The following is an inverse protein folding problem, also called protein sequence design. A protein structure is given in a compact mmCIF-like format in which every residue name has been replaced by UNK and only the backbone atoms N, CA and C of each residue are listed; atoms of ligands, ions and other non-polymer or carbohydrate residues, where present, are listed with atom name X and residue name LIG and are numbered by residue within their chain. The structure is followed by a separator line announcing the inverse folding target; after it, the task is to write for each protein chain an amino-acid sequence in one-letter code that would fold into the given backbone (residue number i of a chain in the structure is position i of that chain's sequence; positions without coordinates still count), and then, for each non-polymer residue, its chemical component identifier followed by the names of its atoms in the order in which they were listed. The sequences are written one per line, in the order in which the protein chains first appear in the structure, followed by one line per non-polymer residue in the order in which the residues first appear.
data_IF_538819747006
#
_entry.id   IF_538819747006
#
_cell.length_a   1.000
_cell.length_b   1.000
_cell.length_c   1.000
_cell.angle_alpha   90.00
_cell.angle_beta   90.00
_cell.angle_gamma   90.00
#
_symmetry.space_group_name_H-M   'P 1'
#
loop_
_entity.id
_entity.type
_entity.pdbx_description
1 polymer ?
#
# COMPACT_ATOMS: atom_id res chain seq x y z
N UNK A 1 18.18 -1.59 5.68
CA UNK A 1 18.70 -2.10 5.30
C UNK A 1 18.84 -2.23 3.84
N UNK A 2 19.97 -1.45 3.34
CA UNK A 2 20.29 -1.08 2.04
C UNK A 2 20.97 -2.38 0.89
N UNK A 3 19.66 -2.64 -0.18
CA UNK A 3 20.05 -3.55 -1.13
C UNK A 3 20.68 -2.82 -2.30
N UNK A 4 20.24 -1.73 -2.59
CA UNK A 4 21.03 -0.85 -3.23
C UNK A 4 22.31 -1.22 -3.29
N UNK A 5 23.18 -0.95 -2.11
CA UNK A 5 24.73 -0.79 -1.86
C UNK A 5 25.22 -2.35 -2.64
N UNK A 6 24.45 -3.71 -1.89
CA UNK A 6 25.17 -5.29 -2.58
C UNK A 6 24.87 -5.09 -3.92
N UNK A 7 23.61 -4.40 -4.63
CA UNK A 7 23.54 -5.18 -5.84
C UNK A 7 24.51 -4.24 -6.80
N UNK A 8 25.13 -2.69 -5.96
CA UNK A 8 26.02 -2.21 -6.37
C UNK A 8 27.51 -3.10 -6.84
N UNK A 9 27.67 -3.48 -5.54
CA UNK A 9 29.14 -4.31 -5.05
C UNK A 9 28.90 -5.32 -6.25
N UNK A 10 27.80 -6.23 -6.29
CA UNK A 10 27.53 -7.44 -6.95
C UNK A 10 27.42 -7.08 -8.37
N UNK A 11 27.72 -6.34 -9.42
CA UNK A 11 27.28 -5.83 -10.37
C UNK A 11 28.69 -6.09 -11.22
N UNK A 12 28.18 -6.54 -12.56
CA UNK A 12 29.01 -7.12 -14.04
C UNK A 12 29.79 -6.15 -13.68
N UNK A 13 29.83 -4.85 -13.54
CA UNK A 13 30.96 -3.64 -13.96
C UNK A 13 32.18 -3.69 -13.48
N UNK A 14 31.88 -4.25 -12.34
CA UNK A 14 32.91 -4.42 -10.69
C UNK A 14 33.51 -5.85 -11.26
N UNK A 15 32.96 -6.70 -11.82
CA UNK A 15 33.89 -8.04 -12.70
C UNK A 15 34.20 -7.68 -13.65
N UNK A 16 34.15 -7.05 -14.86
CA UNK A 16 34.76 -5.99 -15.29
C UNK A 16 35.87 -5.60 -15.13
N UNK A 17 35.85 -4.97 -13.67
CA UNK A 17 36.92 -3.77 -13.81
C UNK A 17 37.99 -4.48 -12.85
N UNK A 18 37.68 -5.84 -12.40
CA UNK A 18 38.79 -6.88 -12.26
C UNK A 18 39.56 -7.15 -13.14
N UNK A 19 38.64 -7.49 -14.26
CA UNK A 19 39.32 -8.26 -15.09
C UNK A 19 40.29 -7.21 -15.76
N UNK A 20 39.96 -6.03 -15.70
CA UNK A 20 41.02 -4.86 -16.66
C UNK A 20 42.21 -5.02 -15.63
N UNK A 21 42.05 -4.77 -14.40
CA UNK A 21 43.34 -4.73 -13.67
C UNK A 21 43.98 -6.11 -13.45
N UNK A 22 43.54 -7.05 -14.07
CA UNK A 22 44.17 -8.30 -14.15
C UNK A 22 45.20 -8.36 -15.44
N UNK A 23 44.47 -8.06 -16.74
CA UNK A 23 45.28 -7.55 -17.95
C UNK A 23 46.57 -7.03 -17.46
N UNK A 24 46.21 -5.81 -16.82
CA UNK A 24 46.98 -4.79 -16.83
C UNK A 24 48.22 -5.19 -16.17
N UNK A 25 48.38 -6.72 -14.86
CA UNK A 25 49.35 -6.59 -14.04
C UNK A 25 48.70 -5.83 -12.52
N UNK A 26 47.56 -4.99 -12.80
CA UNK A 26 47.78 -4.59 -10.89
C UNK A 26 47.18 -5.30 -10.01
N UNK A 27 46.74 -6.27 -10.17
CA UNK A 27 46.07 -7.36 -9.58
C UNK A 27 46.72 -8.49 -9.99
N UNK A 28 46.51 -9.79 -9.14
CA UNK A 28 46.64 -11.22 -9.34
C UNK A 28 46.00 -11.74 -10.23
N UNK A 29 45.72 -12.52 -10.96
CA UNK A 29 45.07 -13.93 -11.52
C UNK A 29 44.68 -14.02 -10.40
N UNK A 30 44.56 -14.47 -9.56
CA UNK A 30 43.59 -15.27 -8.34
C UNK A 30 42.13 -14.61 -8.23
N UNK A 31 42.15 -13.25 -8.64
CA UNK A 31 41.31 -12.73 -8.79
C UNK A 31 40.24 -12.81 -9.93
N UNK A 32 40.72 -13.36 -10.67
CA UNK A 32 39.95 -13.98 -11.90
C UNK A 32 38.94 -14.93 -11.18
N UNK A 33 38.91 -15.45 -10.23
CA UNK A 33 37.90 -16.56 -9.73
C UNK A 33 36.70 -15.47 -8.77
N UNK A 34 37.00 -14.18 -8.53
CA UNK A 34 36.38 -13.47 -7.66
C UNK A 34 35.42 -12.67 -8.88
N UNK A 35 36.23 -12.40 -10.12
CA UNK A 35 35.36 -11.43 -11.08
C UNK A 35 34.51 -12.72 -11.63
N UNK A 36 34.72 -13.84 -11.71
CA UNK A 36 33.77 -14.78 -12.00
C UNK A 36 32.14 -14.99 -11.02
N UNK A 37 32.72 -15.38 -9.81
CA UNK A 37 31.98 -15.43 -8.93
C UNK A 37 30.64 -14.17 -9.06
N UNK A 38 31.04 -12.74 -8.82
CA UNK A 38 30.62 -11.51 -8.92
C UNK A 38 29.35 -11.58 -9.92
N UNK A 39 30.12 -11.98 -11.40
CA UNK A 39 29.53 -12.06 -12.42
C UNK A 39 27.97 -13.14 -12.52
N UNK A 40 28.49 -14.50 -11.95
CA UNK A 40 27.62 -15.58 -11.74
C UNK A 40 26.50 -14.88 -10.90
N UNK A 41 26.58 -14.39 -9.34
CA UNK A 41 25.66 -13.77 -8.85
C UNK A 41 24.91 -13.09 -9.42
N UNK A 42 25.67 -11.48 -10.51
CA UNK A 42 24.89 -10.99 -10.63
C UNK A 42 23.72 -11.94 -12.22
N UNK A 43 24.11 -12.48 -12.92
CA UNK A 43 23.72 -13.09 -14.15
C UNK A 43 22.21 -13.53 -13.11
N UNK A 44 22.28 -14.56 -12.66
CA UNK A 44 21.48 -15.36 -11.54
C UNK A 44 20.38 -14.31 -10.79
N UNK A 45 20.66 -13.03 -10.21
CA UNK A 45 19.72 -11.83 -9.11
C UNK A 45 19.10 -11.45 -10.68
N UNK A 46 19.68 -10.93 -11.60
CA UNK A 46 18.86 -10.62 -12.63
C UNK A 46 17.82 -11.09 -13.18
N UNK A 47 18.18 -12.53 -13.43
CA UNK A 47 17.18 -12.82 -13.83
C UNK A 47 16.12 -13.19 -13.18
N UNK A 48 16.48 -13.66 -11.88
CA UNK A 48 14.76 -13.75 -10.25
C UNK A 48 14.68 -12.33 -10.34
N UNK A 49 14.72 -11.11 -10.69
CA UNK A 49 14.70 -10.03 -10.35
C UNK A 49 13.96 -9.37 -11.91
N UNK A 50 13.78 -10.10 -12.72
CA UNK A 50 13.58 -9.57 -13.93
C UNK A 50 11.69 -9.30 -13.55
N UNK A 51 11.70 -7.81 -14.39
CA UNK A 51 10.59 -6.75 -14.29
C UNK A 51 10.16 -6.64 -15.71
N UNK A 52 10.60 -6.63 -16.55
CA UNK A 52 10.41 -6.27 -18.07
C UNK A 52 10.21 -7.78 -19.20
N UNK A 53 9.66 -7.84 -19.50
CA UNK A 53 9.48 -8.58 -20.84
C UNK A 53 11.26 -9.07 -21.52
N UNK A 54 11.94 -7.99 -21.81
CA UNK A 54 13.10 -7.90 -22.47
C UNK A 54 13.73 -8.90 -21.82
N UNK A 55 14.20 -9.20 -20.44
CA UNK A 55 14.63 -9.78 -19.91
C UNK A 55 14.00 -11.03 -18.97
N UNK A 56 12.91 -11.22 -19.24
CA UNK A 56 11.60 -12.24 -18.99
C UNK A 56 12.50 -13.72 -19.41
N UNK A 57 12.20 -14.64 -18.93
CA UNK A 57 12.17 -16.34 -19.10
C UNK A 57 10.85 -16.11 -20.08
N UNK A 58 11.48 -16.52 -21.57
CA UNK A 58 10.36 -16.81 -22.55
C UNK A 58 10.62 -17.55 -23.61
N UNK A 59 9.81 -17.95 -24.49
CA UNK A 59 9.79 -18.86 -26.07
C UNK A 59 10.31 -17.97 -26.60
N UNK A 60 10.34 -16.73 -26.68
CA UNK A 60 10.40 -15.72 -27.94
C UNK A 60 11.89 -16.13 -28.66
N UNK A 61 12.91 -16.34 -28.04
CA UNK A 61 14.20 -16.91 -28.63
C UNK A 61 14.77 -18.48 -27.79
N UNK A 62 14.08 -19.12 -27.94
CA UNK A 62 14.56 -20.16 -27.69
C UNK A 62 16.03 -21.00 -27.56
N UNK A 63 17.07 -20.40 -27.95
CA UNK A 63 18.54 -20.25 -27.61
C UNK A 63 18.82 -19.72 -25.91
N UNK A 64 18.08 -18.45 -26.02
CA UNK A 64 18.07 -17.63 -24.61
C UNK A 64 17.52 -18.62 -23.66
N UNK A 65 16.46 -19.32 -23.83
CA UNK A 65 15.77 -19.66 -23.00
C UNK A 65 16.58 -21.08 -22.16
N UNK A 66 16.92 -21.86 -23.40
CA UNK A 66 18.00 -23.00 -23.09
C UNK A 66 19.44 -22.61 -22.29
N UNK A 67 19.97 -21.44 -23.11
CA UNK A 67 20.96 -20.99 -22.20
C UNK A 67 20.87 -20.62 -20.75
N UNK A 68 19.59 -20.12 -20.44
CA UNK A 68 19.22 -19.29 -19.13
C UNK A 68 18.76 -20.60 -18.06
N UNK A 69 18.44 -21.19 -18.87
CA UNK A 69 17.79 -22.47 -17.92
C UNK A 69 18.87 -23.50 -17.72
N UNK A 70 19.53 -23.91 -17.97
CA UNK A 70 21.00 -24.50 -18.11
C UNK A 70 21.92 -23.83 -17.00
N UNK A 71 21.52 -22.07 -17.36
CA UNK A 71 23.01 -21.50 -16.19
C UNK A 71 22.30 -21.88 -14.69
N UNK A 72 20.59 -21.89 -14.77
CA UNK A 72 19.93 -21.74 -13.66
C UNK A 72 20.08 -23.15 -12.29
N UNK A 73 20.78 -23.62 -13.78
CA UNK A 73 20.83 -25.68 -13.27
C UNK A 73 22.88 -25.75 -12.41
N UNK A 74 23.21 -25.26 -13.38
CA UNK A 74 24.40 -25.10 -12.93
C UNK A 74 24.88 -23.59 -11.83
N UNK A 75 24.01 -22.99 -11.64
CA UNK A 75 24.14 -22.46 -10.45
C UNK A 75 23.80 -23.05 -8.76
N UNK A 76 22.78 -24.26 -8.96
CA UNK A 76 22.34 -24.90 -7.87
C UNK A 76 23.69 -25.29 -7.90
N UNK A 77 24.38 -26.14 -9.01
CA UNK A 77 25.60 -27.23 -8.19
C UNK A 77 27.01 -26.49 -7.73
N UNK A 78 26.72 -24.93 -8.52
CA UNK A 78 27.82 -23.94 -7.34
C UNK A 78 26.87 -23.16 -6.04
N UNK A 79 26.11 -23.51 -5.87
CA UNK A 79 25.48 -23.15 -4.40
C UNK A 79 25.88 -24.46 -3.58
N UNK A 80 25.68 -25.56 -3.73
CA UNK A 80 25.98 -27.10 -3.24
C UNK A 80 27.65 -26.93 -3.32
N UNK A 81 28.34 -26.55 -4.13
CA UNK A 81 29.79 -26.26 -3.75
C UNK A 81 30.54 -25.45 -3.15
N UNK A 82 30.06 -24.30 -2.45
CA UNK A 82 29.87 -23.54 -1.69
C UNK A 82 30.22 -23.96 -0.05
N UNK A 83 31.59 -24.51 0.44
CA UNK A 83 32.17 -24.84 1.52
C UNK A 83 32.49 -23.80 2.67
N UNK A 84 32.07 -22.36 2.30
CA UNK A 84 33.54 -21.04 2.56
C UNK A 84 32.55 -20.42 3.87
N UNK A 85 31.76 -20.61 4.39
CA UNK A 85 31.07 -20.01 5.60
C UNK A 85 31.12 -20.66 7.00
N UNK A 86 32.37 -20.14 7.42
CA UNK A 86 33.05 -20.87 8.86
C UNK A 86 33.38 -22.25 8.70
N UNK A 87 32.70 -22.98 9.58
CA UNK A 87 33.04 -24.44 9.78
C UNK A 87 33.19 -25.46 8.59
N UNK A 88 32.58 -25.07 6.99
CA UNK A 88 31.77 -25.86 6.51
C UNK A 88 30.60 -26.25 6.32
N UNK A 89 29.79 -25.85 7.43
CA UNK A 89 28.63 -26.51 7.71
C UNK A 89 27.64 -25.48 6.55
N UNK A 90 26.59 -26.00 6.49
CA UNK A 90 25.32 -25.65 5.73
C UNK A 90 24.53 -24.47 6.35
N UNK A 91 24.35 -23.81 5.89
CA UNK A 91 23.72 -22.65 6.06
C UNK A 91 22.52 -22.29 5.35
N UNK A 92 21.60 -21.31 5.93
CA UNK A 92 19.62 -21.11 5.53
C UNK A 92 19.65 -20.23 4.74
N UNK A 93 20.71 -19.87 3.85
CA UNK A 93 20.86 -18.98 2.86
C UNK A 93 20.98 -19.41 1.81
N UNK A 94 21.80 -20.90 1.87
CA UNK A 94 22.44 -21.75 0.97
C UNK A 94 20.97 -22.32 0.31
N UNK A 95 20.30 -23.10 1.63
CA UNK A 95 18.74 -23.80 1.25
C UNK A 95 18.26 -22.67 0.17
N UNK A 96 17.80 -21.32 1.04
CA UNK A 96 17.63 -20.54 0.46
C UNK A 96 17.45 -20.13 -1.06
N UNK A 97 18.81 -20.14 -1.40
CA UNK A 97 19.16 -19.94 -2.86
C UNK A 97 19.11 -21.25 -3.58
N UNK A 98 19.09 -21.93 -3.49
CA UNK A 98 18.39 -23.53 -3.72
C UNK A 98 17.05 -23.58 -4.58
N UNK A 99 16.50 -22.96 -3.13
CA UNK A 99 15.24 -23.28 -3.15
C UNK A 99 14.49 -22.55 -4.56
N UNK A 100 14.74 -20.56 -3.98
CA UNK A 100 14.59 -19.88 -5.25
C UNK A 100 14.97 -20.35 -6.50
N UNK A 101 15.52 -20.86 -6.20
CA UNK A 101 16.47 -21.41 -8.17
C UNK A 101 15.16 -22.68 -8.69
N UNK A 102 15.14 -23.23 -7.70
CA UNK A 102 14.08 -24.80 -7.96
C UNK A 102 12.79 -24.16 -8.54
N UNK A 103 12.48 -23.65 -7.27
CA UNK A 103 10.70 -22.88 -7.73
C UNK A 103 11.00 -22.07 -8.80
N UNK A 104 11.87 -21.42 -9.27
CA UNK A 104 11.98 -20.44 -10.75
C UNK A 104 11.69 -21.92 -11.83
N UNK A 105 12.39 -22.74 -12.08
CA UNK A 105 12.86 -23.95 -12.64
C UNK A 105 11.08 -24.59 -12.72
N UNK A 106 10.50 -24.76 -11.88
CA UNK A 106 9.84 -25.49 -11.75
C UNK A 106 8.26 -24.61 -12.10
N UNK A 107 8.13 -23.39 -11.68
CA UNK A 107 7.41 -22.20 -12.24
C UNK A 107 7.17 -21.96 -13.29
N UNK A 108 8.59 -22.03 -14.22
CA UNK A 108 8.80 -21.57 -15.45
C UNK A 108 8.51 -23.09 -16.74
N UNK A 109 8.15 -23.86 -15.79
CA UNK A 109 7.95 -25.21 -16.45
C UNK A 109 6.12 -25.40 -16.67
N UNK A 110 5.74 -25.47 -15.50
CA UNK A 110 3.79 -25.04 -15.57
C UNK A 110 3.43 -24.22 -16.35
N UNK A 111 4.10 -22.24 -16.00
CA UNK A 111 3.44 -21.60 -16.74
C UNK A 111 3.60 -21.53 -18.25
N UNK A 112 5.07 -21.33 -18.65
CA UNK A 112 5.44 -21.83 -20.29
C UNK A 112 5.17 -22.48 -20.64
N UNK A 113 5.05 -24.05 -20.41
CA UNK A 113 5.65 -25.30 -21.07
C UNK A 113 4.25 -25.80 -21.22
N UNK A 114 3.73 -26.18 -19.90
CA UNK A 114 1.78 -26.47 -19.73
C UNK A 114 1.14 -25.68 -19.84
N UNK A 115 0.91 -24.26 -19.44
CA UNK A 115 -0.09 -23.16 -19.77
C UNK A 115 0.20 -22.64 -20.60
N UNK A 116 1.32 -22.49 -21.77
CA UNK A 116 1.54 -21.59 -22.96
C UNK A 116 1.84 -20.43 -23.08
N UNK A 117 2.10 -19.69 -21.44
CA UNK A 117 2.18 -18.25 -21.46
C UNK A 117 3.47 -17.51 -22.21
N UNK A 118 3.40 -16.09 -22.74
CA UNK A 118 4.49 -16.04 -23.69
C UNK A 118 5.71 -15.78 -22.99
N UNK A 119 5.52 -15.50 -21.44
CA UNK A 119 6.82 -15.28 -20.70
C UNK A 119 6.52 -14.49 -19.18
N UNK A 120 7.75 -15.13 -18.79
CA UNK A 120 7.72 -15.15 -17.38
C UNK A 120 8.55 -14.23 -16.27
N UNK A 121 7.44 -13.34 -15.66
CA UNK A 121 8.02 -12.27 -14.62
C UNK A 121 8.55 -12.89 -13.61
N UNK A 122 10.13 -13.39 -12.92
CA UNK A 122 10.34 -14.17 -11.83
C UNK A 122 10.13 -12.63 -10.88
N UNK A 123 10.29 -11.32 -11.09
CA UNK A 123 10.03 -10.59 -10.26
C UNK A 123 9.40 -9.83 -9.68
N UNK A 124 8.05 -10.68 -9.99
CA UNK A 124 7.01 -10.52 -9.28
C UNK A 124 6.46 -11.82 -7.95
N UNK A 125 7.75 -12.66 -7.89
CA UNK A 125 7.50 -13.46 -6.67
C UNK A 125 9.01 -12.96 -5.86
N UNK A 126 8.90 -11.91 -5.88
CA UNK A 126 10.04 -11.34 -4.80
C UNK A 126 8.98 -10.35 -3.63
N UNK A 127 9.56 -10.59 -2.46
CA UNK A 127 8.61 -9.63 -1.72
C UNK A 127 8.73 -7.84 -1.56
N UNK A 128 9.14 -7.42 -2.57
CA UNK A 128 9.13 -5.86 -2.80
C UNK A 128 8.26 -5.80 -2.90
N UNK A 129 7.02 -6.04 -3.39
CA UNK A 129 5.62 -5.46 -3.67
C UNK A 129 5.19 -4.87 -1.99
N UNK A 130 5.23 -5.87 -1.25
CA UNK A 130 4.79 -5.90 0.20
C UNK A 130 5.73 -5.30 1.01
N UNK A 131 7.31 -5.16 1.10
CA UNK A 131 7.83 -4.27 1.64
C UNK A 131 7.61 -2.51 0.81
N UNK A 132 7.02 -2.10 0.00
CA UNK A 132 6.92 -1.26 -0.93
C UNK A 132 5.33 -0.41 0.00
N UNK A 133 4.62 -1.93 0.68
CA UNK A 133 3.62 -1.63 1.34
C UNK A 133 3.31 -1.04 2.41
N UNK A 134 4.31 -1.49 2.83
CA UNK A 134 4.97 -1.49 4.47
C UNK A 134 5.62 0.17 4.71
N UNK A 135 6.37 0.55 3.93
CA UNK A 135 7.07 1.87 3.19
C UNK A 135 6.00 2.43 3.05
N UNK A 136 5.05 2.81 2.21
CA UNK A 136 3.26 3.52 2.60
C UNK A 136 3.08 3.60 3.49
N UNK A 137 2.72 2.52 4.69
CA UNK A 137 2.21 3.02 6.01
C UNK A 137 3.36 3.24 6.86
N UNK A 138 4.47 3.09 7.05
CA UNK A 138 5.86 3.76 7.57
C UNK A 138 6.23 4.78 7.61
N UNK A 139 5.17 5.45 5.67
CA UNK A 139 5.37 7.30 5.71
C UNK A 139 4.38 7.93 6.62
N UNK A 140 3.39 7.02 7.60
CA UNK A 140 2.34 7.84 7.73
C UNK A 140 2.60 8.41 9.38
N UNK A 141 3.57 6.73 9.56
CA UNK A 141 3.93 7.08 11.25
C UNK A 141 4.86 5.97 11.17
N UNK A 142 6.17 6.28 11.62
CA UNK A 142 7.25 5.45 11.29
C UNK A 142 7.20 4.05 12.17
N UNK A 143 6.52 4.20 13.39
CA UNK A 143 5.83 3.17 14.11
C UNK A 143 4.61 2.76 14.38
N UNK A 144 3.83 2.37 14.02
CA UNK A 144 2.57 2.38 13.70
C UNK A 144 2.09 1.32 14.82
N UNK A 145 0.97 1.91 15.94
CA UNK A 145 0.10 0.73 16.74
C UNK A 145 -0.94 -0.22 15.83
N UNK A 146 -0.87 -1.41 15.97
CA UNK A 146 -1.62 -1.93 15.56
C UNK A 146 -3.00 -1.42 15.31
N UNK A 147 -3.32 -0.72 15.85
CA UNK A 147 -4.48 0.42 15.73
C UNK A 147 -4.15 1.25 14.28
N UNK A 148 -3.12 1.99 14.37
CA UNK A 148 -3.14 3.25 13.15
C UNK A 148 -2.44 2.08 11.98
N UNK A 149 -2.01 1.06 12.25
CA UNK A 149 -1.74 0.03 10.96
C UNK A 149 -2.97 -0.53 10.29
N UNK A 150 -3.86 -0.52 10.89
CA UNK A 150 -5.46 -0.90 10.60
C UNK A 150 -5.88 -0.06 9.89
N UNK A 151 -5.71 1.02 10.65
CA UNK A 151 -6.50 2.13 9.83
C UNK A 151 -5.59 3.01 8.24
N UNK A 152 -4.26 2.51 8.26
CA UNK A 152 -3.79 3.33 7.29
C UNK A 152 -3.58 2.09 6.36
N UNK A 153 -3.72 0.95 6.69
CA UNK A 153 -4.21 -0.47 5.44
C UNK A 153 -5.40 -0.62 5.21
N UNK A 154 -6.54 0.36 5.75
CA UNK A 154 -7.60 0.48 5.23
C UNK A 154 -8.31 1.50 4.46
N UNK A 155 -7.47 2.70 4.22
CA UNK A 155 -6.86 3.80 3.59
C UNK A 155 -5.97 3.48 2.14
N UNK A 156 -5.09 3.06 2.54
CA UNK A 156 -4.38 2.29 1.14
C UNK A 156 -5.20 1.59 0.48
N UNK A 157 -5.69 0.21 0.94
CA UNK A 157 -7.09 -0.10 0.40
C UNK A 157 -7.72 0.61 -0.31
N UNK A 158 -8.90 1.87 0.16
CA UNK A 158 -9.65 2.57 -0.50
C UNK A 158 -9.14 3.09 -1.22
N UNK A 159 -7.97 3.56 -0.93
CA UNK A 159 -7.51 5.01 -2.19
C UNK A 159 -6.85 4.14 -3.65
N UNK A 160 -6.67 2.66 -3.60
CA UNK A 160 -6.47 1.79 -4.71
C UNK A 160 -7.96 1.92 -5.98
N UNK A 161 -8.68 1.87 -4.95
CA UNK A 161 -10.19 2.05 -6.12
C UNK A 161 -10.38 3.64 -6.38
N UNK A 162 -9.87 4.87 -5.52
CA UNK A 162 -10.34 6.32 -5.90
C UNK A 162 -9.15 6.42 -6.87
N UNK A 163 -8.00 5.99 -7.11
CA UNK A 163 -6.97 6.26 -8.02
C UNK A 163 -7.55 5.91 -9.58
N UNK A 164 -7.71 7.09 -9.98
CA UNK A 164 -8.04 6.89 -12.00
C UNK A 164 -7.00 6.24 -12.79
N UNK A 165 -7.17 5.20 -12.80
CA UNK A 165 -4.93 4.16 -13.41
C UNK A 165 -5.71 4.97 -14.57
N UNK A 166 -5.92 5.89 -15.36
CA UNK A 166 -5.75 6.38 -17.21
C UNK A 166 -4.42 5.74 -17.77
N UNK A 167 -3.97 4.52 -16.96
CA UNK A 167 -3.19 3.86 -18.53
C UNK A 167 -2.73 2.16 -17.72
N UNK A 168 -4.15 1.87 -16.84
CA UNK A 168 -3.89 0.94 -16.35
C UNK A 168 -4.60 -0.54 -17.55
N UNK A 169 -4.62 -1.92 -17.33
CA UNK A 169 -5.07 -2.33 -18.18
C UNK A 169 -5.98 -3.41 -17.47
N UNK A 170 -6.69 -2.48 -16.19
CA UNK A 170 -7.53 -3.25 -15.17
C UNK A 170 -8.60 -2.55 -15.48
N UNK A 171 -10.01 -3.07 -15.25
CA UNK A 171 -11.31 -2.68 -15.99
C UNK A 171 -11.52 -1.02 -14.46
N UNK A 172 -12.29 -0.24 -15.00
CA UNK A 172 -12.90 0.92 -14.30
C UNK A 172 -13.99 0.40 -13.19
N UNK A 173 -14.20 -1.02 -13.54
CA UNK A 173 -15.25 -1.52 -12.96
C UNK A 173 -15.33 -1.29 -11.40
N UNK A 174 -14.15 -1.55 -10.89
CA UNK A 174 -13.76 -1.69 -9.40
C UNK A 174 -14.36 -0.72 -8.29
N UNK A 175 -14.65 0.37 -8.81
CA UNK A 175 -15.09 1.65 -8.33
C UNK A 175 -16.35 1.31 -8.15
N UNK A 176 -16.95 1.06 -9.27
CA UNK A 176 -18.78 0.71 -9.43
C UNK A 176 -18.97 -0.41 -8.15
N UNK A 177 -18.06 -1.77 -8.06
CA UNK A 177 -18.72 -2.39 -7.48
C UNK A 177 -18.34 -1.91 -6.49
N UNK A 178 -17.45 -0.88 -5.31
CA UNK A 178 -17.79 -0.44 -4.37
C UNK A 178 -18.40 0.38 -4.46
N UNK A 179 -19.05 1.27 -4.77
CA UNK A 179 -19.98 1.56 -4.71
C UNK A 179 -21.45 0.94 -4.63
N UNK A 180 -21.67 0.39 -5.39
CA UNK A 180 -22.34 -0.98 -5.07
C UNK A 180 -22.56 -1.14 -3.66
N UNK A 181 -21.69 -1.93 -3.79
CA UNK A 181 -21.44 -2.70 -2.46
C UNK A 181 -21.79 -1.69 -0.99
N UNK A 182 -21.51 -0.36 -0.95
CA UNK A 182 -21.84 0.71 -0.03
C UNK A 182 -23.25 0.96 -0.16
N UNK A 183 -24.06 1.09 -1.34
CA UNK A 183 -25.31 0.94 -1.36
C UNK A 183 -26.06 -0.49 -0.86
N UNK A 184 -25.40 -1.15 -1.27
CA UNK A 184 -25.97 -2.88 -0.66
C UNK A 184 -25.90 -3.19 0.39
N UNK A 185 -25.15 -2.29 1.57
CA UNK A 185 -25.15 -2.43 2.81
C UNK A 185 -25.83 -1.32 3.22
N UNK A 186 -26.40 -0.31 2.71
CA UNK A 186 -27.39 1.00 3.17
C UNK A 186 -28.71 0.06 2.72
N UNK A 187 -28.77 -0.27 2.00
CA UNK A 187 -29.75 -1.07 1.21
C UNK A 187 -30.47 -2.12 2.61
N UNK A 188 -29.58 -3.04 2.78
CA UNK A 188 -29.58 -4.37 3.89
C UNK A 188 -29.88 -3.56 5.61
N UNK A 189 -29.53 -2.26 5.91
CA UNK A 189 -29.48 -1.53 6.80
C UNK A 189 -31.11 -0.74 6.91
N UNK A 190 -31.43 -0.79 5.67
CA UNK A 190 -32.44 0.74 5.84
C UNK A 190 -33.47 -1.06 5.68
N UNK A 191 -33.80 -2.48 4.84
CA UNK A 191 -34.22 -3.46 5.19
C UNK A 191 -34.40 -4.00 6.66
N UNK A 192 -33.27 -4.07 7.52
CA UNK A 192 -33.30 -4.65 8.87
C UNK A 192 -33.67 -3.30 9.52
N UNK A 193 -33.37 -1.94 9.63
CA UNK A 193 -34.34 -1.40 10.19
C UNK A 193 -36.01 -1.67 10.39
N UNK A 194 -36.52 -1.61 8.86
CA UNK A 194 -37.68 -1.75 8.51
C UNK A 194 -38.78 -3.04 9.35
N UNK A 195 -37.57 -4.46 9.48
CA UNK A 195 -37.92 -5.55 9.57
C UNK A 195 -37.99 -5.52 11.58
N UNK A 196 -37.23 -4.55 12.39
CA UNK A 196 -36.88 -4.26 13.56
C UNK A 196 -38.52 -3.69 14.25
N UNK A 197 -39.18 -2.98 13.35
CA UNK A 197 -40.60 -2.76 13.64
C UNK A 197 -41.10 -3.32 13.75
N UNK A 198 -41.77 -4.57 12.90
CA UNK A 198 -42.25 -5.54 12.61
C UNK A 198 -41.75 -6.90 13.46
N UNK A 199 -40.92 -7.19 13.63
CA UNK A 199 -41.21 -8.62 14.32
C UNK A 199 -40.40 -8.34 15.76
N UNK A 200 -40.48 -7.59 16.45
CA UNK A 200 -40.44 -7.31 17.83
C UNK A 200 -41.26 -8.61 18.93
N UNK A 201 -41.91 -9.16 18.46
CA UNK A 201 -43.18 -9.82 18.61
C UNK A 201 -43.13 -11.20 18.72
N UNK A 202 -42.44 -11.77 17.81
CA UNK A 202 -42.15 -13.03 17.53
C UNK A 202 -40.75 -13.67 16.80
N UNK A 203 -40.39 -14.18 17.95
CA UNK A 203 -39.31 -15.70 17.92
C UNK A 203 -37.59 -14.98 18.43
N UNK A 204 -37.31 -15.37 19.45
CA UNK A 204 -36.41 -15.90 19.81
C UNK A 204 -36.18 -17.35 19.48
N UNK A 205 -34.59 -17.54 18.63
CA UNK A 205 -34.01 -19.24 17.71
C UNK A 205 -34.18 -18.74 16.58
N UNK A 206 -33.48 -19.08 15.71
CA UNK A 206 -32.10 -19.95 14.88
C UNK A 206 -31.33 -19.31 14.56
N UNK A 207 -30.26 -19.74 15.18
CA UNK A 207 -28.81 -19.74 14.59
C UNK A 207 -27.97 -19.90 13.21
N UNK A 208 -27.52 -18.73 12.98
CA UNK A 208 -26.81 -18.16 11.73
C UNK A 208 -25.62 -17.89 12.12
N UNK A 209 -24.64 -18.22 12.60
CA UNK A 209 -23.36 -18.34 12.55
C UNK A 209 -22.57 -17.00 12.73
N UNK A 210 -22.40 -16.65 13.88
CA UNK A 210 -21.51 -16.04 15.05
C UNK A 210 -19.93 -15.75 14.74
N UNK A 211 -19.56 -15.45 13.11
CA UNK A 211 -18.31 -14.86 12.95
C UNK A 211 -18.36 -13.61 12.36
N UNK A 212 -19.84 -12.46 11.89
CA UNK A 212 -19.42 -11.62 11.52
C UNK A 212 -20.23 -10.34 12.64
N UNK A 213 -20.42 -10.34 13.61
CA UNK A 213 -21.08 -9.60 14.50
C UNK A 213 -19.93 -8.76 15.13
N UNK A 214 -19.07 -9.29 15.95
CA UNK A 214 -18.38 -8.50 16.55
C UNK A 214 -17.17 -7.34 15.36
N UNK A 215 -17.46 -8.10 14.12
CA UNK A 215 -16.72 -6.80 12.99
C UNK A 215 -17.78 -5.96 12.55
N UNK A 216 -18.57 -6.16 12.65
CA UNK A 216 -19.94 -4.40 12.60
C UNK A 216 -20.54 -3.88 13.44
N UNK A 217 -20.49 -4.25 14.67
CA UNK A 217 -20.34 -3.38 16.18
C UNK A 217 -19.67 -2.20 16.28
N UNK A 218 -18.25 -2.47 15.72
CA UNK A 218 -17.55 -1.24 16.10
C UNK A 218 -17.74 -0.03 14.93
N UNK A 219 -17.96 -0.41 13.97
CA UNK A 219 -18.84 1.01 12.57
C UNK A 219 -19.79 1.66 13.09
N UNK A 220 -20.52 1.49 14.18
CA UNK A 220 -21.46 2.34 14.51
C UNK A 220 -21.69 2.34 15.87
N UNK A 221 -20.75 3.00 16.52
CA UNK A 221 -20.93 3.66 17.73
C UNK A 221 -21.77 5.04 17.63
N UNK A 222 -22.64 4.91 17.68
CA UNK A 222 -23.83 5.94 17.55
C UNK A 222 -23.97 7.22 18.55
N UNK A 223 -22.64 6.87 19.55
CA UNK A 223 -21.94 8.03 20.60
C UNK A 223 -22.29 9.15 19.81
N UNK A 224 -22.69 10.43 20.18
CA UNK A 224 -22.58 11.54 19.57
C UNK A 224 -21.36 12.02 20.45
N UNK A 225 -20.61 12.53 19.60
CA UNK A 225 -19.13 13.12 19.81
C UNK A 225 -19.58 14.15 20.98
N UNK A 226 -18.68 13.95 21.75
CA UNK A 226 -18.70 14.66 23.14
C UNK A 226 -18.17 16.25 22.92
N UNK A 227 -18.83 16.99 23.54
CA UNK A 227 -19.07 18.52 23.85
C UNK A 227 -17.64 19.37 23.03
N UNK A 228 -16.58 18.93 24.01
CA UNK A 228 -15.25 19.12 23.16
C UNK A 228 -14.63 19.04 21.64
N UNK A 229 -15.20 17.62 21.61
CA UNK A 229 -14.30 17.01 20.42
C UNK A 229 -15.41 17.53 19.02
N UNK A 230 -16.35 17.97 19.57
CA UNK A 230 -17.29 18.32 18.53
C UNK A 230 -16.96 19.88 18.14
N UNK A 231 -16.20 20.77 19.78
CA UNK A 231 -15.95 22.07 19.38
C UNK A 231 -14.62 22.04 18.90
N UNK A 232 -13.63 21.43 19.06
CA UNK A 232 -12.49 21.04 17.98
C UNK A 232 -12.78 20.55 16.87
N UNK A 233 -13.85 19.78 16.26
CA UNK A 233 -14.47 19.42 15.14
C UNK A 233 -14.79 20.75 14.40
N UNK A 234 -15.42 21.69 15.13
CA UNK A 234 -15.62 23.35 14.36
C UNK A 234 -14.53 23.88 14.09
N UNK A 235 -13.47 24.15 15.18
CA UNK A 235 -12.82 24.70 14.42
C UNK A 235 -11.70 23.73 13.64
N UNK A 236 -11.65 22.89 13.53
CA UNK A 236 -10.74 22.53 12.30
C UNK A 236 -11.28 22.45 11.52
N UNK A 237 -12.75 22.42 11.02
CA UNK A 237 -13.04 22.53 9.90
C UNK A 237 -13.35 23.78 9.24
N UNK A 238 -13.30 25.28 10.20
CA UNK A 238 -12.47 26.52 9.73
C UNK A 238 -11.34 26.51 9.57
N UNK A 239 -10.59 25.50 10.10
CA UNK A 239 -8.68 25.46 9.35
C UNK A 239 -8.74 25.01 7.79
N UNK A 240 -9.91 24.18 7.51
CA UNK A 240 -9.56 23.16 6.61
C UNK A 240 -9.98 24.28 5.15
N UNK A 241 -11.37 25.15 6.50
CA UNK A 241 -11.79 26.25 4.84
C UNK A 241 -10.45 26.92 4.44
N UNK A 242 -9.94 27.40 5.54
CA UNK A 242 -8.43 28.94 5.18
C UNK A 242 -7.70 27.67 4.34
N UNK A 243 -7.03 26.81 4.36
CA UNK A 243 -6.36 25.62 3.28
C UNK A 243 -6.65 25.45 2.00
N UNK A 244 -8.57 25.62 1.99
CA UNK A 244 -9.13 25.18 0.73
C UNK A 244 -8.62 26.78 0.05
N UNK A 245 -9.23 27.80 0.74
CA UNK A 245 -9.05 29.63 0.01
C UNK A 245 -7.76 29.53 -0.29
N UNK A 246 -6.47 28.82 0.48
CA UNK A 246 -4.84 29.16 0.07
C UNK A 246 -4.15 28.44 -1.07
N UNK A 247 -5.07 27.22 -0.86
CA UNK A 247 -4.65 26.30 -2.14
C UNK A 247 -5.51 25.76 -3.23
N UNK A 248 -6.52 26.49 -3.19
CA UNK A 248 -7.46 25.77 -4.39
C UNK A 248 -8.03 27.31 -5.02
N UNK A 249 -8.22 27.53 -6.18
CA UNK A 249 -9.02 28.34 -7.23
C UNK A 249 -10.30 28.19 -6.46
N UNK A 250 -11.37 29.34 -6.21
CA UNK A 250 -12.39 29.28 -5.81
C UNK A 250 -13.33 30.11 -6.47
N UNK A 251 -15.09 30.14 -6.36
CA UNK A 251 -15.81 31.22 -6.69
C UNK A 251 -15.82 31.91 -5.13
N UNK A 252 -15.66 33.38 -5.10
CA UNK A 252 -16.05 34.23 -3.86
C UNK A 252 -17.35 34.19 -3.52
N UNK A 253 -18.38 33.86 -4.34
CA UNK A 253 -19.93 34.04 -3.92
C UNK A 253 -20.22 32.52 -3.21
N UNK A 254 -19.40 31.43 -3.66
CA UNK A 254 -19.53 30.01 -2.80
C UNK A 254 -19.16 29.78 -2.06
N UNK A 255 -17.56 30.28 -1.82
CA UNK A 255 -16.85 30.32 -0.55
C UNK A 255 -17.47 31.49 0.48
N UNK A 256 -18.05 32.10 0.42
CA UNK A 256 -18.47 33.25 1.30
C UNK A 256 -19.97 32.47 1.61
N UNK A 257 -20.68 31.56 1.09
CA UNK A 257 -22.22 30.93 1.27
C UNK A 257 -21.57 29.66 2.57
N UNK A 258 -20.04 29.60 2.44
CA UNK A 258 -19.24 28.23 3.42
C UNK A 258 -19.32 28.93 4.73
N UNK A 259 -19.07 29.85 4.76
CA UNK A 259 -18.56 30.74 6.11
C UNK A 259 -19.80 32.17 6.71
N UNK A 260 -19.98 32.09 7.96
CA UNK A 260 -20.46 32.80 8.51
C UNK A 260 -19.63 34.23 8.81
N UNK A 261 -20.50 34.82 7.54
CA UNK A 261 -19.62 36.66 7.17
C UNK A 261 -20.17 37.26 8.43
N UNK A 262 -21.19 37.20 9.50
CA UNK A 262 -22.00 37.84 10.28
C UNK A 262 -21.70 37.61 11.39
N UNK A 263 -20.79 38.61 12.33
CA UNK A 263 -20.70 38.35 13.73
C UNK A 263 -21.66 38.28 14.94
N UNK A 264 -23.02 38.94 13.95
CA UNK A 264 -24.19 39.62 15.06
C UNK A 264 -25.38 39.48 14.33
N UNK A 265 -25.85 37.83 13.69
CA UNK A 265 -26.58 37.28 13.49
C UNK A 265 -27.21 36.43 14.62
N UNK A 266 -28.55 36.75 15.15
CA UNK A 266 -29.01 35.91 16.01
C UNK A 266 -29.41 34.82 15.95
N UNK A 267 -28.53 33.72 15.53
CA UNK A 267 -28.66 32.27 16.07
C UNK A 267 -28.56 31.88 17.45
N UNK A 268 -28.80 32.36 18.00
CA UNK A 268 -28.95 32.47 20.20
C UNK A 268 -28.61 30.35 20.56
N UNK A 269 -28.21 29.72 19.52
CA UNK A 269 -27.94 28.10 19.96
C UNK A 269 -26.82 28.17 19.72
N UNK A 270 -26.26 28.61 18.89
CA UNK A 270 -24.52 27.96 18.84
C UNK A 270 -23.59 28.32 19.48
N UNK A 271 -23.79 28.92 20.58
CA UNK A 271 -22.44 29.68 21.95
C UNK A 271 -21.29 28.75 21.91
N UNK A 272 -22.02 27.31 22.28
CA UNK A 272 -20.75 26.71 22.91
C UNK A 272 -19.62 25.82 21.80
N UNK A 273 -20.19 26.21 20.89
CA UNK A 273 -19.52 25.48 19.30
C UNK A 273 -18.33 26.10 19.02
N UNK A 274 -18.72 27.51 18.27
CA UNK A 274 -17.58 28.40 18.59
C UNK A 274 -16.93 29.09 19.16
N UNK A 275 -17.22 28.83 20.84
CA UNK A 275 -16.51 29.19 22.04
C UNK A 275 -15.21 28.99 21.76
N UNK A 276 -14.87 27.89 21.49
CA UNK A 276 -13.40 27.56 20.92
C UNK A 276 -12.75 27.94 19.99
N UNK A 277 -13.52 28.09 19.11
CA UNK A 277 -12.63 29.41 18.30
C UNK A 277 -12.59 30.39 17.67
N UNK A 278 -13.09 30.99 18.67
CA UNK A 278 -13.25 32.55 19.61
C UNK A 278 -11.82 32.66 20.59
N UNK A 279 -11.64 31.42 21.40
CA UNK A 279 -10.78 31.64 22.50
C UNK A 279 -9.64 31.43 21.62
N UNK A 280 -9.29 30.96 19.91
CA UNK A 280 -8.16 31.14 19.57
C UNK A 280 -8.11 32.13 18.89
N UNK A 281 -8.83 32.92 18.62
CA UNK A 281 -8.92 34.23 17.67
C UNK A 281 -7.78 35.01 18.27
N UNK A 282 -7.09 34.76 17.91
CA UNK A 282 -6.06 36.30 18.73
C UNK A 282 -6.25 37.63 17.65
N UNK A 283 -6.62 38.01 16.86
CA UNK A 283 -7.14 39.30 16.09
C UNK A 283 -8.59 39.15 15.36
N UNK A 284 -9.40 39.96 15.70
CA UNK A 284 -10.87 39.88 14.71
C UNK A 284 -10.57 39.34 13.38
N UNK A 285 -11.17 38.65 13.23
CA UNK A 285 -11.30 38.11 11.61
C UNK A 285 -10.72 37.25 11.28
N UNK A 286 -9.58 37.12 11.70
CA UNK A 286 -8.32 35.88 11.58
C UNK A 286 -8.81 34.90 11.11
N UNK A 287 -9.66 33.69 12.01
CA UNK A 287 -10.09 32.59 11.83
C UNK A 287 -11.41 32.87 10.96
N UNK A 288 -11.76 31.72 10.48
CA UNK A 288 -13.22 31.36 9.50
C UNK A 288 -13.93 30.24 10.36
N UNK A 289 -15.18 30.82 10.61
CA UNK A 289 -16.28 30.30 11.13
C UNK A 289 -17.07 29.80 9.77
N UNK A 290 -17.16 28.19 10.43
CA UNK A 290 -17.76 27.56 9.03
C UNK A 290 -19.55 27.41 9.25
N UNK A 291 -20.26 27.62 8.47
CA UNK A 291 -21.77 27.28 8.24
C UNK A 291 -21.55 26.02 9.22
N UNK A 292 -22.82 26.44 9.95
CA UNK A 292 -23.63 24.47 9.89
C UNK A 292 -23.91 23.65 9.10
N UNK A 293 -24.26 24.06 7.87
CA UNK A 293 -24.22 23.06 6.90
C UNK A 293 -22.98 22.35 6.41
N UNK A 294 -21.74 23.34 6.51
CA UNK A 294 -20.73 22.80 6.35
C UNK A 294 -20.21 21.83 7.32
N UNK A 295 -20.57 22.12 8.56
CA UNK A 295 -19.75 21.14 9.79
C UNK A 295 -20.72 20.20 9.93
N UNK A 296 -21.74 19.75 9.53
CA UNK A 296 -22.83 18.50 10.12
C UNK A 296 -22.47 17.86 8.92
N UNK A 297 -21.49 17.85 7.63
CA UNK A 297 -20.93 16.96 6.64
C UNK A 297 -19.91 16.41 7.31
N UNK A 298 -19.21 17.09 7.68
CA UNK A 298 -17.38 17.16 8.24
C UNK A 298 -17.93 15.92 9.60
N UNK A 299 -19.36 16.75 10.32
CA UNK A 299 -19.82 15.85 11.63
C UNK A 299 -20.06 14.26 10.83
N UNK A 300 -20.91 14.23 10.28
CA UNK A 300 -21.55 12.85 9.47
C UNK A 300 -20.45 12.35 9.63
N UNK A 301 -19.18 12.85 8.67
CA UNK A 301 -17.99 12.16 8.20
C UNK A 301 -17.18 11.57 9.55
N UNK A 302 -16.74 12.48 10.39
CA UNK A 302 -16.13 12.11 11.13
C UNK A 302 -17.09 10.88 12.13
N UNK A 303 -18.26 10.77 12.28
CA UNK A 303 -18.98 9.82 13.03
C UNK A 303 -18.65 8.52 11.89
N UNK A 304 -18.74 8.85 10.86
CA UNK A 304 -18.02 6.84 9.61
C UNK A 304 -17.26 7.01 10.23
N UNK A 305 -16.24 8.25 10.26
CA UNK A 305 -14.66 7.64 10.23
C UNK A 305 -14.24 6.65 12.00
N UNK A 306 -14.76 7.02 12.89
CA UNK A 306 -14.97 6.36 13.77
C UNK A 306 -15.25 5.20 14.49
#
# INVERSE_FOLDING_TARGET
MNVALSVGLLNNNVAAAILYHIDRKNIDYVHKTTAWFISTIYKWFKLLTSRYEKLALSHFQDNIYTENITFLKEFNEIVYGITAVGDGKWKPFQSGLVHCTQTALDIQHEYLNKQNFKYLLLGRFTQDALENLFSTIHGRTSVPDAREFKQSLRLVSLSQFQANINRGNYSAVDIDHLVQYCTEIKLLENKNKSRHIQCLESIENEIWDDWDEELHTPLMRNEPLNNETQTALYYLTGALLHKIKKNYKHCTTCFNALVNTDTNSNDVNNNNLSLFTKLREYKKNVLYFPTMNVYNIIYKCEILFR
#
